data_IF_827350467907
#
_entry.id   IF_827350467907
#
_cell.length_a   1.000
_cell.length_b   1.000
_cell.length_c   1.000
_cell.angle_alpha   90.00
_cell.angle_beta   90.00
_cell.angle_gamma   90.00
#
_symmetry.space_group_name_H-M   'P 1'
#
loop_
_entity.id
_entity.type
_entity.pdbx_description
1 polymer ?
#
# COMPACT_ATOMS: atom_id res chain seq x y z
N UNK A 1 5.78 -6.45 -4.97
CA UNK A 1 4.70 -5.77 -6.55
C UNK A 1 3.87 -5.29 -5.88
N UNK A 2 3.00 -5.02 -6.96
CA UNK A 2 1.60 -4.15 -7.06
C UNK A 2 1.13 -4.27 -8.34
N UNK A 3 -0.20 -4.84 -8.36
CA UNK A 3 -1.54 -4.59 -9.45
C UNK A 3 -2.31 -3.88 -9.23
N UNK A 4 -3.28 -3.12 -10.59
CA UNK A 4 -4.16 -2.80 -10.62
C UNK A 4 -4.97 -3.18 -11.10
N UNK A 5 -6.59 -3.30 -10.56
CA UNK A 5 -7.83 -3.78 -11.24
C UNK A 5 -8.85 -3.06 -10.71
N UNK A 6 -8.94 -2.81 -12.58
CA UNK A 6 -10.14 -1.96 -12.95
C UNK A 6 -11.43 -2.13 -13.25
N UNK A 7 -12.82 -1.90 -12.87
CA UNK A 7 -14.06 -2.50 -13.20
C UNK A 7 -14.94 -1.53 -12.65
N UNK A 8 -16.06 -1.11 -13.74
CA UNK A 8 -17.16 -0.23 -13.57
C UNK A 8 -17.22 0.55 -12.91
N UNK A 9 -16.08 1.76 -13.02
CA UNK A 9 -15.60 2.55 -12.60
C UNK A 9 -14.45 2.68 -10.89
N UNK A 10 -14.75 1.39 -10.30
CA UNK A 10 -13.72 0.61 -9.11
C UNK A 10 -12.40 0.69 -9.56
N UNK A 11 -11.82 1.23 -8.59
CA UNK A 11 -9.85 0.44 -8.82
C UNK A 11 -10.19 -0.15 -7.11
N UNK A 12 -9.23 -1.13 -7.71
CA UNK A 12 -8.83 -2.19 -6.49
C UNK A 12 -7.01 -2.29 -6.68
N UNK A 13 -6.26 -1.91 -5.68
CA UNK A 13 -4.81 -2.48 -6.13
C UNK A 13 -4.19 -3.37 -4.87
N UNK A 14 -3.64 -4.69 -5.40
CA UNK A 14 -2.93 -5.29 -4.57
C UNK A 14 -1.61 -5.15 -4.44
N UNK A 15 -1.19 -5.09 -3.38
CA UNK A 15 0.06 -5.32 -3.01
C UNK A 15 0.63 -6.41 -2.23
N UNK A 16 1.80 -7.58 -2.84
CA UNK A 16 1.78 -8.33 -2.18
C UNK A 16 3.65 -8.23 -2.22
N UNK A 17 4.32 -8.46 -0.86
CA UNK A 17 5.77 -8.60 -0.96
C UNK A 17 6.61 -9.36 -0.93
N UNK A 18 8.09 -9.79 -1.34
CA UNK A 18 8.51 -10.87 -1.77
C UNK A 18 9.40 -10.76 -1.05
N UNK A 19 10.71 -11.91 -0.95
CA UNK A 19 11.81 -11.43 -0.60
C UNK A 19 12.40 -10.91 0.93
N UNK A 20 11.45 -11.35 2.10
CA UNK A 20 11.61 -10.99 3.51
C UNK A 20 13.15 -11.18 3.64
N UNK A 21 13.40 -12.62 4.03
CA UNK A 21 14.70 -12.90 4.35
C UNK A 21 15.93 -11.80 3.71
N UNK A 22 15.81 -11.71 2.20
CA UNK A 22 17.36 -10.96 1.52
C UNK A 22 16.79 -9.47 2.05
N UNK A 23 15.19 -8.74 2.37
CA UNK A 23 14.70 -7.39 3.10
C UNK A 23 15.25 -7.33 3.92
N UNK A 24 15.26 -8.08 5.25
CA UNK A 24 15.31 -8.18 6.42
C UNK A 24 16.99 -8.42 7.07
N UNK A 25 17.54 -9.28 6.26
CA UNK A 25 18.86 -9.59 6.52
C UNK A 25 18.97 -10.62 7.50
N UNK A 26 19.95 -10.05 9.01
CA UNK A 26 19.84 -10.75 9.96
C UNK A 26 18.82 -10.17 10.95
N UNK A 27 18.01 -9.00 10.18
CA UNK A 27 17.28 -8.65 11.49
C UNK A 27 16.27 -9.53 12.12
N UNK A 28 15.61 -9.65 13.12
CA UNK A 28 14.90 -10.60 13.01
C UNK A 28 13.11 -10.11 13.72
N UNK A 29 12.93 -9.00 13.46
CA UNK A 29 11.51 -7.98 13.51
C UNK A 29 10.91 -8.40 11.81
N UNK A 30 9.12 -8.42 12.35
CA UNK A 30 8.54 -8.48 11.34
C UNK A 30 8.80 -7.80 9.90
N UNK A 31 8.77 -7.58 9.26
CA UNK A 31 9.14 -6.52 8.03
C UNK A 31 7.55 -5.55 7.69
N UNK A 32 7.06 -5.11 8.75
CA UNK A 32 5.67 -4.25 8.41
C UNK A 32 6.24 -2.57 8.67
N UNK A 33 7.61 -2.35 9.69
CA UNK A 33 7.54 -1.10 9.84
C UNK A 33 8.40 -0.24 8.60
N UNK A 34 8.30 1.21 9.26
CA UNK A 34 8.97 2.37 8.41
C UNK A 34 10.53 1.95 8.32
N UNK A 35 11.43 1.25 9.08
CA UNK A 35 13.06 0.86 8.70
C UNK A 35 12.67 -0.03 7.89
N UNK A 36 12.15 -0.84 7.36
CA UNK A 36 12.16 -1.55 6.43
C UNK A 36 11.63 -1.13 4.97
N UNK A 37 10.53 -0.45 4.80
CA UNK A 37 10.38 -0.01 3.84
C UNK A 37 10.19 1.30 3.44
N UNK A 38 11.05 2.27 4.15
CA UNK A 38 11.58 3.66 4.25
C UNK A 38 10.58 4.84 3.67
N UNK A 39 11.26 4.96 1.91
CA UNK A 39 10.39 5.72 0.83
C UNK A 39 9.77 5.19 -0.33
N UNK A 40 10.23 3.56 -0.17
CA UNK A 40 9.21 2.77 -1.13
C UNK A 40 8.39 2.51 -1.13
N UNK A 41 7.13 3.14 -1.87
CA UNK A 41 6.13 3.80 -2.40
C UNK A 41 5.44 2.85 -3.56
N UNK A 42 4.01 2.95 -3.17
CA UNK A 42 3.28 2.64 -4.94
C UNK A 42 2.67 3.72 -5.69
N UNK A 43 3.16 3.84 -6.57
CA UNK A 43 2.14 4.84 -7.64
C UNK A 43 0.73 4.97 -8.22
N UNK A 44 0.28 5.42 -7.58
CA UNK A 44 -1.41 5.01 -8.19
C UNK A 44 -1.61 5.99 -9.12
N UNK A 45 -2.66 5.24 -9.91
CA UNK A 45 -3.58 6.30 -10.96
C UNK A 45 -3.65 7.58 -10.36
N UNK A 46 -3.67 8.95 -11.32
CA UNK A 46 -4.65 10.11 -10.44
C UNK A 46 -6.22 10.21 -9.90
N UNK A 47 -5.81 9.48 -8.77
CA UNK A 47 -7.34 9.62 -8.03
C UNK A 47 -6.74 9.52 -6.04
N UNK A 48 -7.75 11.20 -6.59
CA UNK A 48 -7.84 11.56 -5.08
C UNK A 48 -8.53 10.79 -3.57
N UNK A 49 -7.70 11.23 -2.85
CA UNK A 49 -8.75 10.96 -1.77
C UNK A 49 -8.22 9.69 -0.69
N UNK A 50 -8.68 9.17 0.48
CA UNK A 50 -8.61 8.15 1.57
C UNK A 50 -8.78 6.52 0.92
N UNK A 51 -7.68 6.02 0.76
CA UNK A 51 -7.70 4.46 0.66
C UNK A 51 -8.09 3.49 1.98
N UNK A 52 -8.65 2.45 1.27
CA UNK A 52 -9.41 2.00 3.01
C UNK A 52 -8.07 -0.08 2.62
N UNK A 53 -7.25 -0.11 3.39
CA UNK A 53 -6.59 -1.63 3.39
C UNK A 53 -8.02 -2.39 4.16
N UNK A 54 -8.49 -3.52 2.38
CA UNK A 54 -9.52 -4.21 3.13
C UNK A 54 -9.52 -5.40 4.15
N UNK A 55 -7.62 -5.65 4.39
CA UNK A 55 -7.45 -6.81 5.15
C UNK A 55 -7.29 -6.41 6.72
N UNK A 56 -7.10 -5.22 6.72
CA UNK A 56 -6.74 -4.29 8.27
C UNK A 56 -7.57 -3.63 8.70
N UNK A 57 -8.54 -2.95 7.75
CA UNK A 57 -9.43 -1.77 7.51
C UNK A 57 -8.82 -0.31 7.90
N UNK A 58 -7.58 -0.38 7.86
CA UNK A 58 -6.53 0.91 7.71
C UNK A 58 -6.75 1.82 6.67
N UNK A 59 -6.93 3.14 7.21
CA UNK A 59 -6.88 4.31 6.34
C UNK A 59 -5.63 5.02 6.10
N UNK A 60 -5.43 5.30 4.39
CA UNK A 60 -3.80 5.43 3.90
C UNK A 60 -4.22 6.01 3.25
N UNK A 61 -3.66 7.96 3.39
CA UNK A 61 -3.56 8.77 2.42
C UNK A 61 -3.21 9.10 1.34
N UNK A 62 -2.57 8.70 0.17
CA UNK A 62 -1.48 8.83 -0.89
C UNK A 62 -1.01 10.30 -0.09
N UNK A 63 0.31 10.25 -0.47
CA UNK A 63 1.16 11.23 -0.18
C UNK A 63 1.48 12.13 -2.22
N UNK A 64 1.43 13.51 -1.60
CA UNK A 64 1.62 14.27 -2.69
C UNK A 64 2.61 14.09 -3.33
N UNK A 65 2.77 13.39 -4.83
CA UNK A 65 4.32 13.48 -5.29
C UNK A 65 3.72 14.57 -6.10
N UNK A 66 5.00 15.35 -7.06
CA UNK A 66 4.78 16.31 -7.79
C UNK A 66 4.23 15.50 -9.08
N UNK A 67 4.49 14.25 -9.27
CA UNK A 67 3.48 14.13 -10.82
C UNK A 67 2.44 12.94 -10.49
N UNK A 68 2.59 12.11 -9.39
CA UNK A 68 1.17 11.17 -9.07
C UNK A 68 1.16 10.79 -7.91
N UNK A 69 0.05 10.38 -7.33
CA UNK A 69 -0.28 10.15 -6.06
C UNK A 69 0.42 8.89 -5.75
N UNK A 70 1.41 8.48 -4.31
CA UNK A 70 1.77 7.46 -4.35
C UNK A 70 1.20 6.87 -2.74
N UNK A 71 0.94 5.50 -2.65
CA UNK A 71 1.16 4.71 -1.50
C UNK A 71 1.95 4.32 -0.95
N UNK A 72 2.26 4.85 0.84
CA UNK A 72 3.67 4.63 1.45
C UNK A 72 3.26 3.16 1.66
N UNK A 73 4.68 1.92 1.25
CA UNK A 73 4.40 0.89 1.94
C UNK A 73 4.30 0.60 3.44
N UNK A 74 5.15 1.56 4.15
CA UNK A 74 5.57 1.85 5.50
C UNK A 74 4.23 2.03 6.13
N UNK A 75 3.22 2.56 5.80
CA UNK A 75 2.24 2.92 6.15
C UNK A 75 0.97 2.38 5.81
N UNK A 76 0.90 1.39 4.49
CA UNK A 76 0.42 0.48 4.15
C UNK A 76 0.03 -0.55 4.22
N UNK A 77 1.66 -1.11 4.68
CA UNK A 77 1.72 -2.77 5.39
C UNK A 77 2.10 -2.72 6.91
N UNK A 78 2.04 -1.38 7.62
CA UNK A 78 2.26 -1.35 9.17
C UNK A 78 1.53 -2.60 10.09
N UNK A 79 0.48 -3.26 9.42
CA UNK A 79 0.06 -4.67 9.91
C UNK A 79 0.15 -5.59 9.94
N UNK A 80 -0.18 -5.80 8.58
CA UNK A 80 0.17 -6.62 7.33
C UNK A 80 0.86 -6.65 5.97
N UNK A 81 1.94 -8.22 5.66
CA UNK A 81 2.79 -7.50 5.13
C UNK A 81 2.31 -7.64 3.43
N UNK A 82 1.00 -7.73 3.22
CA UNK A 82 -0.04 -7.44 2.23
C UNK A 82 -0.97 -6.94 2.44
N UNK A 83 -1.64 -6.15 1.08
CA UNK A 83 -2.50 -5.01 1.51
C UNK A 83 -3.63 -5.13 0.08
N UNK A 84 -4.71 -5.03 0.23
CA UNK A 84 -5.75 -4.83 -0.81
C UNK A 84 -6.69 -3.27 -0.49
N UNK A 85 -5.47 -1.94 -1.15
CA UNK A 85 -6.02 -1.00 -0.97
C UNK A 85 -7.52 -0.67 -2.01
N UNK A 86 -8.35 -0.31 -1.76
CA UNK A 86 -9.90 0.42 -2.31
C UNK A 86 -10.00 1.98 -2.23
N UNK A 87 -10.49 2.90 -2.82
CA UNK A 87 -11.19 3.84 -2.65
C UNK A 87 -12.28 4.02 -1.39
N UNK A 88 -11.73 4.48 0.17
CA UNK A 88 -12.75 4.54 0.62
C UNK A 88 -14.41 4.42 0.98
N UNK A 89 -14.70 5.26 -0.23
CA UNK A 89 -15.95 5.36 -0.82
C UNK A 89 -16.88 4.53 -1.66
N UNK A 90 -15.39 3.57 -1.94
CA UNK A 90 -15.89 1.91 -2.46
C UNK A 90 -17.64 1.51 -2.36
N UNK A 91 -17.79 1.45 -1.01
CA UNK A 91 -18.91 0.82 -0.29
C UNK A 91 -19.71 1.93 0.70
N UNK A 92 -20.78 2.37 0.21
CA UNK A 92 -21.68 2.74 0.79
C UNK A 92 -23.20 2.15 0.28
#
# INVERSE_FOLDING_TARGET
MACARQANGRTVITIATRWFATLLGDETHLPLSEPVWTDTAVEIPDLTGTWKNVFTGEMVRPDAAEDKPRLSLAQTLAYFPVALPVPADTWR
#
